data_IF_342520248851
#
_entry.id   IF_342520248851
#
_cell.length_a   1.000
_cell.length_b   1.000
_cell.length_c   1.000
_cell.angle_alpha   90.00
_cell.angle_beta   90.00
_cell.angle_gamma   90.00
#
_symmetry.space_group_name_H-M   'P 1'
#
loop_
_entity.id
_entity.type
_entity.pdbx_description
1 polymer ?
#
# COMPACT_ATOMS: atom_id res chain seq x y z
N UNK A 1 -28.15 -80.80 -27.11
CA UNK A 1 -27.82 -80.60 -25.89
C UNK A 1 -26.96 -79.07 -25.76
N UNK A 2 -28.19 -77.96 -25.26
CA UNK A 2 -27.61 -76.50 -25.22
C UNK A 2 -26.91 -75.47 -25.13
N UNK A 3 -26.25 -74.02 -25.67
CA UNK A 3 -26.29 -73.46 -25.30
C UNK A 3 -25.63 -72.29 -27.18
N UNK A 4 -25.60 -70.97 -26.98
CA UNK A 4 -25.75 -70.03 -26.22
C UNK A 4 -25.75 -69.21 -26.69
N UNK A 5 -26.65 -68.12 -26.93
CA UNK A 5 -27.08 -66.73 -27.68
C UNK A 5 -25.79 -66.02 -27.39
N UNK A 6 -25.29 -65.02 -28.12
CA UNK A 6 -24.46 -63.71 -27.93
C UNK A 6 -24.06 -62.70 -28.69
N UNK A 7 -25.09 -61.29 -28.23
CA UNK A 7 -24.92 -60.66 -29.14
C UNK A 7 -23.85 -60.08 -29.52
N UNK A 8 -23.50 -59.56 -30.27
CA UNK A 8 -22.53 -58.28 -29.96
C UNK A 8 -22.94 -57.22 -30.84
N UNK A 9 -22.78 -56.45 -29.99
CA UNK A 9 -23.40 -54.19 -30.36
C UNK A 9 -21.52 -54.19 -29.60
N UNK A 10 -20.80 -53.47 -29.97
CA UNK A 10 -19.75 -52.65 -29.84
C UNK A 10 -19.57 -51.33 -30.30
N UNK A 11 -19.31 -50.29 -30.02
CA UNK A 11 -19.69 -49.02 -29.94
C UNK A 11 -18.70 -48.46 -31.21
N UNK A 12 -18.93 -47.33 -31.86
CA UNK A 12 -18.41 -46.34 -32.52
C UNK A 12 -17.82 -45.73 -32.05
N UNK A 13 -16.49 -45.76 -31.14
CA UNK A 13 -15.84 -44.23 -30.80
C UNK A 13 -15.28 -43.71 -31.26
N UNK A 14 -16.50 -42.00 -31.71
CA UNK A 14 -15.94 -40.94 -32.03
C UNK A 14 -15.02 -40.18 -31.06
N UNK A 15 -13.85 -39.93 -31.73
CA UNK A 15 -12.30 -39.52 -30.61
C UNK A 15 -13.16 -37.79 -31.30
N UNK A 16 -13.28 -37.04 -30.29
CA UNK A 16 -13.45 -35.54 -29.63
C UNK A 16 -11.81 -35.12 -29.23
N UNK A 17 -11.18 -34.51 -30.68
CA UNK A 17 -10.35 -34.06 -29.65
C UNK A 17 -10.43 -32.54 -29.31
N UNK A 18 -10.32 -32.83 -27.91
CA UNK A 18 -9.95 -31.37 -27.11
C UNK A 18 -9.09 -30.16 -27.56
N UNK A 19 -9.64 -29.26 -28.14
CA UNK A 19 -9.19 -28.05 -28.04
C UNK A 19 -9.18 -27.17 -26.55
N UNK A 20 -8.37 -27.63 -26.11
CA UNK A 20 -8.43 -26.35 -24.39
C UNK A 20 -6.90 -26.63 -23.91
N UNK A 21 -6.35 -25.71 -24.78
CA UNK A 21 -4.95 -24.87 -24.35
C UNK A 21 -5.05 -23.00 -24.46
N UNK A 22 -6.32 -22.78 -24.43
CA UNK A 22 -5.99 -20.95 -23.87
C UNK A 22 -6.77 -20.41 -22.82
N UNK A 23 -6.80 -21.45 -21.61
CA UNK A 23 -7.08 -20.76 -19.95
C UNK A 23 -6.04 -21.34 -18.84
N UNK A 24 -5.03 -21.14 -19.39
CA UNK A 24 -3.76 -21.74 -18.72
C UNK A 24 -3.43 -20.59 -17.01
N UNK A 25 -3.86 -21.06 -16.43
CA UNK A 25 -3.94 -19.96 -15.06
C UNK A 25 -2.58 -19.06 -14.65
N UNK A 26 -3.22 -18.19 -15.34
CA UNK A 26 -2.51 -16.82 -14.66
C UNK A 26 -2.43 -16.57 -13.35
N UNK A 27 -1.10 -17.32 -12.38
CA UNK A 27 -1.16 -16.99 -11.49
C UNK A 27 -0.29 -15.98 -11.27
N UNK A 28 -0.99 -14.86 -10.62
CA UNK A 28 -0.34 -13.59 -10.33
C UNK A 28 0.44 -14.10 -9.57
N UNK A 29 1.83 -13.60 -9.89
CA UNK A 29 2.96 -13.16 -9.15
C UNK A 29 3.32 -11.92 -9.39
N UNK A 30 3.07 -11.03 -8.31
CA UNK A 30 3.39 -9.88 -7.53
C UNK A 30 5.14 -9.69 -7.82
N UNK A 31 5.53 -8.63 -8.62
CA UNK A 31 7.06 -7.98 -8.50
C UNK A 31 7.71 -8.48 -7.09
N UNK A 32 8.82 -8.63 -7.31
CA UNK A 32 9.16 -8.89 -5.74
C UNK A 32 9.48 -7.75 -4.88
N UNK A 33 9.86 -7.22 -4.00
CA UNK A 33 9.77 -5.90 -3.35
C UNK A 33 11.02 -5.48 -3.79
N UNK A 34 12.09 -5.96 -4.45
CA UNK A 34 13.18 -5.23 -4.92
C UNK A 34 13.07 -4.81 -6.15
N UNK A 35 12.24 -5.73 -6.93
CA UNK A 35 11.77 -5.14 -7.85
C UNK A 35 10.81 -3.64 -8.16
N UNK A 36 10.16 -4.22 -7.57
CA UNK A 36 8.96 -2.97 -7.04
C UNK A 36 9.71 -1.40 -6.91
N UNK A 37 10.34 -1.71 -5.93
CA UNK A 37 11.23 -0.71 -5.29
C UNK A 37 12.01 0.38 -6.24
N UNK A 38 12.79 -1.12 -7.10
CA UNK A 38 14.12 -0.28 -8.06
C UNK A 38 13.11 0.28 -9.42
N UNK A 39 11.64 -0.64 -9.43
CA UNK A 39 10.81 0.17 -10.86
C UNK A 39 10.60 1.87 -10.34
N UNK A 40 9.84 1.65 -9.39
CA UNK A 40 9.41 3.00 -8.17
C UNK A 40 10.43 4.17 -8.47
N UNK A 41 11.82 3.73 -7.83
CA UNK A 41 12.68 4.94 -8.04
C UNK A 41 12.90 5.22 -9.24
N UNK A 42 13.35 4.13 -10.50
CA UNK A 42 13.80 4.56 -11.86
C UNK A 42 12.54 5.78 -12.39
N UNK A 43 11.25 5.94 -12.06
CA UNK A 43 10.17 6.83 -12.41
C UNK A 43 10.19 7.83 -11.41
N UNK A 44 10.74 8.22 -10.11
CA UNK A 44 10.36 9.19 -9.28
C UNK A 44 11.15 10.39 -9.71
N UNK A 45 10.36 11.31 -9.66
CA UNK A 45 11.45 12.65 -10.17
C UNK A 45 10.67 13.62 -9.37
N UNK A 46 11.14 14.54 -8.11
CA UNK A 46 11.04 16.02 -7.39
C UNK A 46 10.48 16.50 -8.37
N UNK A 47 10.36 16.98 -9.71
CA UNK A 47 9.59 17.73 -10.63
C UNK A 47 8.44 17.56 -10.64
N UNK A 48 7.55 16.31 -10.26
CA UNK A 48 6.38 15.72 -9.98
C UNK A 48 5.54 16.68 -9.35
N UNK A 49 6.41 16.91 -8.39
CA UNK A 49 5.82 18.17 -7.53
C UNK A 49 5.83 19.55 -7.26
N UNK A 50 6.85 20.18 -8.23
CA UNK A 50 7.50 21.14 -8.24
C UNK A 50 6.07 22.41 -8.57
N UNK A 51 4.95 22.10 -9.51
CA UNK A 51 4.28 22.80 -9.95
C UNK A 51 2.94 22.76 -8.99
N UNK A 52 2.61 22.10 -8.00
CA UNK A 52 1.71 21.68 -6.91
C UNK A 52 1.53 22.55 -6.27
N UNK A 53 0.11 23.42 -6.08
CA UNK A 53 -0.22 24.32 -5.55
C UNK A 53 -1.58 23.90 -4.64
N UNK A 54 -2.13 24.38 -3.33
CA UNK A 54 -3.10 23.90 -2.82
C UNK A 54 -3.58 25.39 -2.37
N UNK A 55 -5.17 25.51 -2.32
CA UNK A 55 -5.45 26.61 -1.89
C UNK A 55 -5.43 27.32 -0.53
N UNK A 56 -5.22 26.04 0.38
CA UNK A 56 -4.70 26.70 1.76
C UNK A 56 -4.08 25.28 2.55
N UNK A 57 -3.45 25.28 3.62
CA UNK A 57 -2.60 24.61 4.11
C UNK A 57 -3.97 23.14 4.75
N UNK A 58 -4.79 23.82 5.19
CA UNK A 58 -6.56 23.08 5.90
C UNK A 58 -6.68 22.23 4.81
N UNK A 59 -6.88 23.15 3.63
CA UNK A 59 -7.24 21.89 2.34
C UNK A 59 -5.88 20.55 1.85
N UNK A 60 -4.96 20.89 2.26
CA UNK A 60 -4.08 19.98 2.08
C UNK A 60 -3.92 18.68 2.94
N UNK A 61 -4.24 19.23 4.40
CA UNK A 61 -4.34 18.33 5.63
C UNK A 61 -5.45 17.64 5.12
N UNK A 62 -6.47 18.31 5.03
CA UNK A 62 -7.62 17.13 4.93
C UNK A 62 -7.75 16.39 3.79
N UNK A 63 -7.24 16.61 2.79
CA UNK A 63 -6.81 15.31 1.68
C UNK A 63 -5.98 15.11 2.16
N UNK A 64 -4.53 15.09 2.98
CA UNK A 64 -3.80 13.81 3.14
C UNK A 64 -4.10 13.02 4.48
N UNK A 65 -5.14 13.76 5.06
CA UNK A 65 -5.82 12.78 5.99
C UNK A 65 -6.79 11.87 5.32
N UNK A 66 -7.07 11.84 4.25
CA UNK A 66 -8.10 10.94 3.61
C UNK A 66 -7.28 9.81 3.01
N UNK A 67 -5.91 10.45 2.75
CA UNK A 67 -5.23 9.52 2.12
C UNK A 67 -4.35 8.40 2.92
N UNK A 68 -4.26 9.15 4.18
CA UNK A 68 -3.23 7.90 5.03
C UNK A 68 -4.52 7.67 5.71
N UNK A 69 -5.93 7.93 5.87
CA UNK A 69 -6.96 6.86 6.52
C UNK A 69 -6.94 5.88 5.55
N UNK A 70 -6.67 5.48 4.52
CA UNK A 70 -7.20 4.85 3.70
C UNK A 70 -6.39 4.02 3.07
N UNK A 71 -4.75 4.42 3.00
CA UNK A 71 -3.86 3.33 2.65
C UNK A 71 -2.68 2.92 3.71
N UNK A 72 -2.27 4.24 4.46
CA UNK A 72 -1.51 4.25 5.75
C UNK A 72 -1.70 3.18 6.92
N UNK A 73 -2.67 4.31 7.98
CA UNK A 73 -3.65 3.45 9.05
C UNK A 73 -3.40 1.97 9.44
N UNK A 74 -3.30 1.26 8.29
CA UNK A 74 -3.42 -0.18 8.24
C UNK A 74 -2.25 -0.89 9.35
N UNK A 75 -1.29 -0.41 8.76
CA UNK A 75 0.37 -0.18 9.09
C UNK A 75 1.19 0.95 10.24
N UNK A 76 0.86 1.74 9.65
CA UNK A 76 0.92 3.22 11.19
C UNK A 76 0.17 3.08 12.10
N UNK A 77 -1.11 2.48 11.89
CA UNK A 77 -2.36 2.94 13.18
C UNK A 77 -2.78 4.43 12.72
N UNK A 78 -3.70 4.67 13.47
CA UNK A 78 -4.28 5.65 13.62
C UNK A 78 -4.05 7.33 13.58
N UNK A 79 -2.69 6.93 14.81
CA UNK A 79 -1.95 8.32 15.51
C UNK A 79 -0.80 8.54 14.42
N UNK A 80 -0.29 7.15 13.75
CA UNK A 80 0.83 7.39 13.52
C UNK A 80 2.23 6.35 14.08
N UNK A 81 1.64 5.70 15.08
CA UNK A 81 2.44 4.75 16.02
C UNK A 81 3.27 3.72 15.83
N UNK A 82 3.00 3.34 14.39
CA UNK A 82 3.60 1.68 14.33
C UNK A 82 3.03 0.42 14.87
N UNK A 83 2.88 0.76 16.08
CA UNK A 83 2.11 -0.42 17.07
C UNK A 83 0.86 -1.23 16.56
N UNK A 84 0.42 -1.62 15.56
CA UNK A 84 -0.89 -1.56 14.99
C UNK A 84 -0.88 -3.95 15.15
N UNK A 85 -1.82 -3.93 15.50
CA UNK A 85 -1.87 -5.70 15.42
C UNK A 85 -1.87 -5.89 14.05
N UNK A 86 -1.80 -5.64 13.18
CA UNK A 86 -1.62 -5.93 11.71
C UNK A 86 0.06 -5.93 11.61
N UNK A 87 0.66 -4.65 12.04
CA UNK A 87 2.25 -5.02 11.87
C UNK A 87 2.49 -6.07 13.18
N UNK A 88 2.12 -6.41 13.92
CA UNK A 88 2.32 -7.29 14.79
C UNK A 88 2.37 -8.96 14.21
N UNK A 89 1.33 -8.95 13.71
CA UNK A 89 0.51 -10.19 13.02
C UNK A 89 1.29 -10.75 11.46
N UNK A 90 2.03 -9.60 11.31
CA UNK A 90 2.89 -9.77 9.72
C UNK A 90 4.40 -9.79 9.42
N UNK A 91 5.17 -9.64 11.25
CA UNK A 91 5.87 -9.52 11.89
C UNK A 91 6.79 -7.92 10.88
N UNK A 92 6.15 -7.12 10.78
CA UNK A 92 6.84 -5.99 10.15
C UNK A 92 7.49 -5.07 11.10
N UNK A 93 8.29 -4.26 10.92
CA UNK A 93 8.96 -3.17 11.86
C UNK A 93 8.27 -1.83 11.37
N UNK A 94 7.58 -1.29 11.76
CA UNK A 94 7.06 -0.40 11.59
C UNK A 94 7.04 1.42 12.19
N UNK A 95 8.10 1.83 12.20
CA UNK A 95 8.28 3.04 12.52
C UNK A 95 7.52 4.28 13.38
N UNK A 96 7.49 4.54 14.46
CA UNK A 96 6.88 5.77 14.51
C UNK A 96 6.85 7.05 13.77
N UNK A 97 5.57 7.82 13.11
CA UNK A 97 5.88 8.89 12.65
C UNK A 97 5.50 10.19 13.36
N UNK A 98 5.12 9.58 15.07
CA UNK A 98 4.96 10.85 15.58
C UNK A 98 6.47 11.17 16.43
N UNK A 99 7.37 10.23 16.65
CA UNK A 99 8.82 10.65 17.41
C UNK A 99 9.51 10.18 16.24
N UNK A 100 9.82 10.47 15.35
CA UNK A 100 10.51 10.07 14.17
C UNK A 100 11.94 9.90 14.39
N UNK A 101 12.87 9.18 14.71
CA UNK A 101 14.30 8.67 14.76
C UNK A 101 15.05 8.98 13.66
N UNK A 102 14.61 10.02 12.66
CA UNK A 102 15.05 9.58 11.39
C UNK A 102 16.48 9.21 10.36
N UNK A 103 16.24 8.05 10.39
CA UNK A 103 17.33 6.95 9.28
C UNK A 103 17.22 7.69 8.24
N UNK A 104 16.18 8.34 7.72
CA UNK A 104 15.53 8.63 6.47
C UNK A 104 14.85 9.96 6.47
N UNK A 105 15.11 11.24 5.11
CA UNK A 105 15.12 12.42 4.85
C UNK A 105 13.83 12.80 5.44
N UNK A 106 13.77 13.59 6.99
CA UNK A 106 12.54 13.99 7.37
C UNK A 106 12.22 15.46 7.59
N UNK A 107 11.88 15.85 6.04
CA UNK A 107 11.64 17.03 5.44
C UNK A 107 10.73 16.52 4.38
N UNK A 108 9.36 17.50 3.53
CA UNK A 108 9.01 16.96 2.76
C UNK A 108 9.54 16.60 1.45
N UNK A 109 10.41 16.73 0.68
CA UNK A 109 10.43 16.26 -0.40
C UNK A 109 10.87 14.76 0.38
N UNK A 110 11.84 14.54 0.68
CA UNK A 110 12.11 12.50 1.60
C UNK A 110 10.95 11.83 1.99
N UNK A 111 9.98 12.60 2.44
CA UNK A 111 8.69 12.10 2.71
C UNK A 111 7.94 11.73 1.65
N UNK A 112 8.41 12.66 0.41
CA UNK A 112 7.08 11.85 -0.99
C UNK A 112 8.19 11.45 -1.22
N UNK A 113 9.21 11.56 -1.31
CA UNK A 113 9.97 10.24 -2.08
C UNK A 113 9.85 8.59 -1.34
N UNK A 114 9.87 8.50 -0.02
CA UNK A 114 9.72 7.40 0.65
C UNK A 114 8.45 7.20 0.41
N UNK A 115 7.20 7.75 0.43
CA UNK A 115 6.20 7.33 0.14
C UNK A 115 6.54 6.87 -1.37
N UNK A 116 6.75 7.65 -2.40
CA UNK A 116 6.74 7.26 -4.08
C UNK A 116 7.23 5.88 -3.93
N UNK A 117 8.50 5.69 -3.62
CA UNK A 117 9.55 4.62 -4.05
C UNK A 117 8.81 3.34 -3.10
N UNK A 118 8.32 3.54 -1.77
CA UNK A 118 8.50 2.43 -0.93
C UNK A 118 9.73 2.05 -0.43
N UNK A 119 10.10 1.19 0.21
CA UNK A 119 11.80 0.58 0.90
C UNK A 119 11.35 -0.66 1.49
N UNK A 120 12.49 -0.96 0.89
CA UNK A 120 12.99 -2.95 1.29
C UNK A 120 12.47 -3.34 2.99
N UNK A 121 11.61 -2.45 3.76
CA UNK A 121 11.50 -2.54 4.81
C UNK A 121 9.82 -3.23 5.23
N UNK A 122 9.36 -3.38 3.82
CA UNK A 122 7.61 -4.22 4.18
C UNK A 122 7.08 -2.90 3.40
N UNK A 123 7.42 -1.60 3.34
CA UNK A 123 6.48 -0.44 2.78
C UNK A 123 6.68 -0.44 1.14
N UNK A 124 5.31 -0.80 0.53
CA UNK A 124 5.77 -0.75 -0.77
C UNK A 124 5.69 0.11 -1.34
N UNK A 125 5.41 0.52 -2.54
CA UNK A 125 5.67 1.71 -3.33
C UNK A 125 4.40 2.00 -3.88
N UNK A 126 4.06 3.58 -3.45
CA UNK A 126 2.45 4.07 -3.77
C UNK A 126 3.04 4.92 -5.28
N UNK A 127 3.49 5.46 -5.66
CA UNK A 127 4.05 5.72 -7.09
C UNK A 127 4.31 4.77 -7.85
N UNK A 128 4.00 5.00 -9.21
CA UNK A 128 3.36 5.85 -9.96
C UNK A 128 2.41 5.06 -10.34
N UNK A 129 1.45 4.27 -9.70
CA UNK A 129 0.30 3.81 -10.35
C UNK A 129 -0.63 3.97 -9.17
N UNK A 130 -0.13 3.99 -7.88
CA UNK A 130 -1.79 3.73 -6.67
C UNK A 130 -1.95 5.27 -6.46
N UNK A 131 -1.18 6.07 -5.74
CA UNK A 131 -1.49 7.49 -6.14
C UNK A 131 -0.81 8.36 -6.81
N UNK A 132 -1.38 9.34 -6.79
CA UNK A 132 -1.17 10.96 -8.06
C UNK A 132 0.06 11.23 -7.23
N UNK A 133 0.60 12.22 -7.60
CA UNK A 133 1.26 13.21 -7.24
C UNK A 133 0.68 14.04 -6.16
N UNK A 134 -0.41 14.82 -6.32
CA UNK A 134 -1.52 15.74 -5.35
C UNK A 134 -1.63 14.59 -4.27
N UNK A 135 -1.75 13.56 -4.54
CA UNK A 135 -2.39 12.55 -3.15
C UNK A 135 -0.80 12.37 -2.50
N UNK A 136 -0.13 12.32 -2.75
CA UNK A 136 1.66 11.49 -2.46
C UNK A 136 2.10 12.97 -1.54
N UNK A 137 2.01 14.03 -2.42
CA UNK A 137 2.39 15.29 -1.67
C UNK A 137 1.28 15.26 -0.60
N UNK A 138 0.23 15.63 -0.44
CA UNK A 138 -1.08 15.50 0.67
C UNK A 138 -0.40 15.11 1.84
N UNK A 139 -0.38 13.68 1.73
CA UNK A 139 -0.03 12.74 2.49
C UNK A 139 0.78 13.28 3.56
N UNK A 140 2.13 13.14 2.58
CA UNK A 140 3.73 13.23 3.16
C UNK A 140 3.23 15.07 4.39
N UNK A 141 2.58 16.04 4.05
CA UNK A 141 2.05 16.89 4.37
C UNK A 141 1.27 16.77 5.68
N UNK A 142 0.65 15.94 5.58
CA UNK A 142 -0.67 15.27 6.81
C UNK A 142 0.18 15.05 7.71
N UNK A 143 1.31 13.96 7.55
CA UNK A 143 1.67 13.05 8.24
C UNK A 143 3.20 14.30 8.91
N UNK A 144 3.70 15.02 8.53
CA UNK A 144 5.17 16.17 8.98
C UNK A 144 4.42 16.94 9.74
N UNK A 145 3.26 17.85 9.14
CA UNK A 145 2.09 19.11 10.40
C UNK A 145 1.45 18.45 11.16
N UNK A 146 0.60 17.18 11.11
CA UNK A 146 -0.67 16.46 11.70
C UNK A 146 -0.24 15.29 12.88
N UNK A 147 0.84 14.57 12.84
CA UNK A 147 1.08 13.20 13.47
C UNK A 147 2.47 13.78 14.68
N UNK A 148 2.79 15.07 14.50
CA UNK A 148 3.83 15.43 15.80
C UNK A 148 3.45 15.40 16.82
N UNK A 149 3.97 15.34 17.86
CA UNK A 149 3.81 15.07 19.11
C UNK A 149 3.06 16.42 19.98
N UNK A 150 3.50 17.52 19.10
CA UNK A 150 3.02 18.44 20.18
C UNK A 150 1.37 18.70 19.38
N UNK A 151 0.90 18.59 18.09
CA UNK A 151 0.10 18.55 17.65
C UNK A 151 -1.34 17.46 18.32
N UNK A 152 -0.74 16.30 18.78
CA UNK A 152 -1.32 14.96 19.40
C UNK A 152 -1.57 15.57 20.85
N UNK A 153 -0.96 15.93 21.12
CA UNK A 153 -0.97 16.36 22.76
C UNK A 153 -2.16 17.67 22.87
N UNK A 154 -2.02 18.77 22.42
CA UNK A 154 -3.04 19.70 21.71
C UNK A 154 -3.67 19.58 22.10
N UNK A 155 -4.77 18.10 21.30
CA UNK A 155 -6.17 17.97 20.97
C UNK A 155 -6.31 17.35 22.20
N UNK A 156 -5.47 16.77 23.03
CA UNK A 156 -6.31 16.64 24.95
C UNK A 156 -6.61 17.79 25.35
N UNK A 157 -7.99 18.06 25.42
CA UNK A 157 -8.52 19.13 26.49
C UNK A 157 -7.93 19.21 28.02
N UNK A 158 -6.78 20.29 28.54
CA UNK A 158 -6.62 20.23 29.86
C UNK A 158 -7.59 20.34 30.59
N UNK A 159 -8.43 19.25 31.16
CA UNK A 159 -9.23 18.58 32.11
C UNK A 159 -8.66 18.14 33.42
N UNK A 160 -8.55 19.55 34.30
CA UNK A 160 -8.31 19.36 35.80
C UNK A 160 -6.64 19.36 36.32
N UNK A 161 -6.29 20.57 36.41
CA UNK A 161 -5.97 20.58 37.83
C UNK A 161 -6.66 22.26 38.84
N UNK A 162 -7.67 21.30 39.35
CA UNK A 162 -8.25 22.03 40.02
C UNK A 162 -8.65 21.79 41.18
N UNK A 163 -7.70 21.76 41.93
CA UNK A 163 -8.28 21.32 43.64
C UNK A 163 -6.81 21.41 44.40
#
# INVERSE_FOLDING_TARGET
>A
MTGRRGRLAAALSLALASIATACGDHEFHPPAEEEQVARADSLYSSALFDSLTWASAEERTQAGNLVFADECRRCHGPLGRGDTDYAAEHELDVPSLVEPDWEYDGDLPGTRRVIYTGHLGGMPDWGPDRLTPRQIDAAAFYILEQLRPEVLTDSVPTVLDGG
#
